data_IF_461980518675
#
_entry.id   IF_461980518675
#
_cell.length_a   1.000
_cell.length_b   1.000
_cell.length_c   1.000
_cell.angle_alpha   90.00
_cell.angle_beta   90.00
_cell.angle_gamma   90.00
#
_symmetry.space_group_name_H-M   'P 1'
#
loop_
_entity.id
_entity.type
_entity.pdbx_description
1 polymer ?
#
# COMPACT_ATOMS: atom_id res chain seq x y z
N UNK A 1 31.34 7.32 -10.66
CA UNK A 1 31.52 6.68 -11.84
C UNK A 1 31.48 7.46 -13.10
N UNK A 2 32.06 8.09 -13.65
CA UNK A 2 32.53 8.78 -14.84
C UNK A 2 31.95 7.96 -16.52
N UNK A 3 30.91 7.28 -16.86
CA UNK A 3 30.45 6.67 -18.18
C UNK A 3 29.40 6.19 -18.12
N UNK A 4 28.82 5.50 -19.53
CA UNK A 4 27.37 5.18 -19.53
C UNK A 4 27.32 3.57 -19.12
N UNK A 5 26.24 3.52 -18.43
CA UNK A 5 26.07 2.29 -17.73
C UNK A 5 25.05 2.11 -17.04
N UNK A 6 24.28 0.78 -16.69
CA UNK A 6 22.86 1.02 -16.01
C UNK A 6 23.16 0.81 -14.62
N UNK A 7 22.41 1.94 -14.18
CA UNK A 7 22.25 3.09 -13.29
C UNK A 7 20.79 2.57 -12.37
N UNK A 8 21.31 2.37 -11.24
CA UNK A 8 19.85 2.80 -10.86
C UNK A 8 19.80 3.93 -9.37
N UNK A 9 18.81 4.42 -8.96
CA UNK A 9 18.66 5.45 -8.27
C UNK A 9 17.72 5.09 -6.99
N UNK A 10 17.78 5.03 -5.91
CA UNK A 10 16.75 5.26 -4.75
C UNK A 10 17.21 6.83 -4.27
N UNK A 11 16.10 7.61 -3.64
CA UNK A 11 16.50 8.73 -3.57
C UNK A 11 15.57 9.58 -2.34
N UNK A 12 15.22 10.25 -1.69
CA UNK A 12 13.83 10.87 -1.07
C UNK A 12 13.71 12.42 -1.78
N UNK A 13 11.92 12.72 -1.38
CA UNK A 13 11.68 13.95 -1.54
C UNK A 13 12.31 14.83 -0.71
N UNK A 14 11.36 16.01 0.21
CA UNK A 14 11.46 17.08 1.01
C UNK A 14 10.79 16.15 2.28
N UNK A 15 9.81 15.37 1.91
CA UNK A 15 9.33 14.48 3.03
C UNK A 15 10.14 13.91 4.00
N UNK A 16 10.94 13.37 3.06
CA UNK A 16 12.33 12.80 3.89
C UNK A 16 13.04 13.63 4.84
N UNK A 17 13.55 14.90 4.08
CA UNK A 17 14.48 15.53 4.61
C UNK A 17 13.62 16.46 5.82
N UNK A 18 12.33 16.56 6.09
CA UNK A 18 11.69 16.55 7.02
C UNK A 18 10.84 15.73 8.02
N UNK A 19 11.58 14.43 7.96
CA UNK A 19 11.21 13.40 9.34
C UNK A 19 9.58 13.26 8.73
N UNK A 20 8.92 13.42 8.11
CA UNK A 20 7.29 13.05 7.85
C UNK A 20 7.51 11.52 8.09
N UNK A 21 6.99 10.96 9.06
CA UNK A 21 6.82 9.66 9.56
C UNK A 21 6.17 8.44 8.40
N UNK A 22 5.46 9.44 7.42
CA UNK A 22 5.39 8.37 6.15
C UNK A 22 6.15 9.07 4.88
N UNK A 23 7.55 9.73 5.06
CA UNK A 23 8.02 9.67 4.01
C UNK A 23 8.56 8.13 2.81
N UNK A 24 8.25 8.69 1.87
CA UNK A 24 8.86 7.51 0.99
C UNK A 24 10.34 7.53 0.48
N UNK A 25 10.79 6.50 -0.30
CA UNK A 25 11.99 6.32 -0.92
C UNK A 25 11.70 6.14 -2.20
N UNK A 26 11.74 7.02 -3.22
CA UNK A 26 11.60 6.44 -4.74
C UNK A 26 12.75 5.78 -5.25
N UNK A 27 12.73 4.26 -6.06
CA UNK A 27 13.44 4.30 -7.27
C UNK A 27 13.23 4.40 -8.43
N UNK A 28 14.46 5.31 -8.94
CA UNK A 28 14.36 5.72 -10.18
C UNK A 28 13.15 6.82 -10.17
N UNK A 29 11.88 7.15 -10.78
CA UNK A 29 10.93 7.85 -11.03
C UNK A 29 9.62 7.39 -10.37
N UNK A 30 9.18 6.44 -10.43
CA UNK A 30 7.77 5.74 -10.13
C UNK A 30 7.66 4.61 -9.26
N UNK A 31 8.56 3.91 -8.40
CA UNK A 31 8.80 3.11 -7.52
C UNK A 31 8.72 3.17 -6.26
N UNK A 32 8.23 2.47 -5.64
CA UNK A 32 8.04 3.66 -4.21
C UNK A 32 8.01 2.03 -3.02
N UNK A 33 8.96 2.76 -2.39
CA UNK A 33 8.91 2.26 -0.90
C UNK A 33 8.21 3.51 0.23
N UNK A 34 7.03 3.26 -0.40
CA UNK A 34 5.80 4.15 0.12
C UNK A 34 5.73 4.35 1.60
N UNK A 35 5.66 2.89 2.16
CA UNK A 35 5.14 3.12 3.41
C UNK A 35 6.10 2.72 4.76
N UNK A 36 5.61 2.78 5.92
CA UNK A 36 6.86 2.77 7.03
C UNK A 36 7.58 3.88 7.37
N UNK A 37 7.60 4.40 6.13
CA UNK A 37 8.58 6.11 6.69
C UNK A 37 10.06 5.57 6.56
N UNK A 38 10.63 4.42 5.28
CA UNK A 38 12.29 4.38 4.53
C UNK A 38 12.46 5.52 4.77
N UNK A 39 11.67 6.91 4.02
CA UNK A 39 12.68 8.16 3.78
C UNK A 39 13.03 9.06 4.79
N UNK A 40 12.21 9.10 5.75
CA UNK A 40 12.29 9.25 7.01
C UNK A 40 13.97 9.11 7.62
N UNK A 41 13.72 7.58 7.72
CA UNK A 41 15.01 7.10 7.90
C UNK A 41 16.26 7.48 7.36
N UNK A 42 16.23 7.55 5.96
CA UNK A 42 17.11 8.03 4.96
C UNK A 42 17.13 9.89 5.34
N UNK A 43 16.70 10.45 5.10
CA UNK A 43 16.33 12.37 6.43
C UNK A 43 17.55 12.01 7.52
N UNK A 44 16.85 10.70 8.50
CA UNK A 44 17.61 11.47 9.45
C UNK A 44 18.93 11.02 9.66
N UNK A 45 19.45 10.08 8.94
CA UNK A 45 20.68 9.90 8.46
C UNK A 45 21.44 10.69 7.64
N UNK A 46 21.22 11.78 7.10
CA UNK A 46 21.54 13.05 6.49
C UNK A 46 21.86 12.50 4.63
N UNK A 47 21.06 11.06 4.53
CA UNK A 47 20.82 10.26 3.32
C UNK A 47 19.97 10.92 1.87
N UNK A 48 20.47 11.56 1.27
CA UNK A 48 19.64 12.45 0.08
C UNK A 48 19.50 11.54 -1.13
N UNK A 49 20.37 10.42 -0.94
CA UNK A 49 19.96 9.21 -2.35
C UNK A 49 21.45 8.38 -2.03
N UNK A 50 21.42 7.15 -2.63
CA UNK A 50 22.20 6.36 -3.14
C UNK A 50 21.82 5.59 -4.62
N UNK A 51 22.96 5.39 -5.45
CA UNK A 51 23.19 5.31 -6.82
C UNK A 51 24.04 4.23 -6.93
N UNK A 52 23.69 3.03 -7.63
CA UNK A 52 23.93 2.07 -7.83
C UNK A 52 24.61 1.50 -9.06
N UNK A 53 25.89 1.34 -9.45
CA UNK A 53 25.79 1.14 -10.88
C UNK A 53 26.99 -0.14 -10.93
N UNK A 54 26.82 -0.95 -12.11
CA UNK A 54 27.07 -2.44 -12.20
C UNK A 54 26.94 -3.02 -13.50
N UNK A 55 27.70 -3.92 -14.18
CA UNK A 55 27.81 -4.82 -15.27
C UNK A 55 27.68 -6.19 -14.69
N UNK A 56 28.21 -6.56 -13.46
CA UNK A 56 28.37 -7.91 -13.21
C UNK A 56 27.18 -8.52 -13.48
N UNK A 57 27.32 -9.81 -13.64
CA UNK A 57 26.43 -11.21 -13.98
C UNK A 57 26.72 -12.03 -13.03
N UNK A 58 25.63 -13.04 -12.94
CA UNK A 58 26.08 -14.15 -11.86
C UNK A 58 25.60 -15.37 -12.92
N UNK A 59 27.00 -16.24 -13.03
CA UNK A 59 27.16 -17.38 -13.28
C UNK A 59 26.01 -18.34 -12.84
N UNK A 60 25.83 -19.09 -13.83
CA UNK A 60 24.24 -20.15 -13.58
C UNK A 60 25.01 -21.83 -14.11
N UNK A 61 25.22 -22.34 -13.27
CA UNK A 61 25.74 -23.92 -13.96
C UNK A 61 25.30 -24.16 -14.77
N UNK A 62 24.08 -24.40 -14.74
CA UNK A 62 23.52 -25.08 -15.65
C UNK A 62 22.45 -24.20 -16.46
N UNK A 63 22.53 -23.96 -17.47
CA UNK A 63 22.28 -22.91 -18.51
C UNK A 63 21.35 -23.31 -19.19
N UNK A 64 20.99 -24.64 -19.72
CA UNK A 64 20.29 -25.12 -20.56
C UNK A 64 18.66 -25.22 -19.90
N UNK A 65 18.96 -26.14 -18.15
CA UNK A 65 18.13 -25.86 -17.68
C UNK A 65 17.26 -24.24 -16.89
N UNK A 66 18.23 -23.63 -16.75
CA UNK A 66 18.05 -22.24 -16.43
C UNK A 66 16.50 -21.79 -17.48
N UNK A 67 17.06 -21.76 -18.62
CA UNK A 67 16.54 -21.44 -19.68
C UNK A 67 15.06 -21.83 -19.88
N UNK A 68 14.83 -23.39 -19.63
CA UNK A 68 13.83 -24.19 -19.72
C UNK A 68 13.20 -23.69 -18.70
N UNK A 69 13.18 -23.41 -17.40
CA UNK A 69 12.30 -22.50 -16.09
C UNK A 69 12.00 -21.63 -16.44
N UNK A 70 12.71 -20.53 -17.03
CA UNK A 70 12.68 -19.06 -17.18
C UNK A 70 11.54 -18.97 -18.27
N UNK A 71 11.39 -19.84 -19.53
CA UNK A 71 10.61 -20.00 -20.68
C UNK A 71 9.01 -20.08 -20.17
N UNK A 72 9.17 -21.46 -19.07
CA UNK A 72 8.16 -21.70 -18.08
C UNK A 72 7.40 -20.40 -17.21
N UNK A 73 8.10 -19.45 -16.47
CA UNK A 73 7.76 -18.74 -16.02
C UNK A 73 6.94 -17.13 -17.06
N UNK A 74 8.00 -17.44 -18.26
CA UNK A 74 7.76 -16.23 -19.07
C UNK A 74 6.40 -16.58 -19.81
N UNK A 75 6.13 -17.42 -20.12
CA UNK A 75 4.86 -18.15 -20.85
C UNK A 75 3.93 -18.30 -20.04
N UNK A 76 4.11 -18.59 -18.49
CA UNK A 76 3.00 -18.26 -17.47
C UNK A 76 3.07 -17.28 -17.60
N UNK A 77 3.62 -15.78 -16.97
CA UNK A 77 3.36 -14.54 -17.25
C UNK A 77 2.90 -13.95 -17.93
N UNK A 78 2.81 -14.46 -19.12
CA UNK A 78 2.70 -13.46 -20.70
C UNK A 78 0.87 -14.19 -21.12
N UNK A 79 0.69 -15.53 -20.58
CA UNK A 79 -0.24 -16.27 -21.26
C UNK A 79 -1.30 -15.99 -19.67
N UNK A 80 -1.29 -15.70 -18.76
CA UNK A 80 -2.25 -16.16 -17.72
C UNK A 80 -3.20 -14.53 -17.95
N UNK A 81 -4.68 -14.93 -17.73
CA UNK A 81 -5.40 -14.25 -17.44
C UNK A 81 -5.47 -13.25 -16.79
N UNK A 82 -4.96 -13.83 -15.16
CA UNK A 82 -4.53 -12.76 -13.95
C UNK A 82 -3.48 -11.71 -14.16
N UNK A 83 -2.37 -11.92 -15.14
CA UNK A 83 -1.63 -10.80 -15.40
C UNK A 83 -2.07 -9.79 -16.52
N UNK A 84 -2.96 -10.30 -17.40
CA UNK A 84 -3.43 -9.51 -18.51
C UNK A 84 -4.53 -7.72 -17.88
N UNK A 85 -4.38 -8.31 -16.81
CA UNK A 85 -5.61 -7.25 -15.95
C UNK A 85 -4.49 -6.39 -15.57
N UNK A 86 -3.69 -6.45 -15.38
CA UNK A 86 -2.49 -6.05 -14.69
C UNK A 86 -1.63 -5.04 -16.01
N UNK A 87 -1.99 -5.55 -17.21
CA UNK A 87 -1.27 -5.13 -18.07
C UNK A 87 -2.05 -3.56 -18.66
N UNK A 88 -3.36 -4.06 -18.44
CA UNK A 88 -4.63 -3.50 -19.74
C UNK A 88 -5.21 -2.29 -18.78
N UNK A 89 -5.11 -2.94 -17.27
CA UNK A 89 -5.55 -1.36 -17.08
C UNK A 89 -5.22 -1.09 -15.29
N UNK A 90 -3.88 -2.02 -15.48
CA UNK A 90 -2.99 -1.72 -14.02
C UNK A 90 -3.74 -1.90 -12.65
N UNK A 91 -3.29 -1.60 -11.57
CA UNK A 91 -4.31 -1.91 -10.73
C UNK A 91 -5.27 -1.25 -10.25
N UNK A 92 -5.52 -0.07 -10.77
CA UNK A 92 -6.88 0.67 -11.07
C UNK A 92 -7.85 0.33 -11.13
N UNK A 93 -7.74 -0.46 -12.38
CA UNK A 93 -8.87 -1.35 -12.55
C UNK A 93 -9.92 -2.32 -11.48
N UNK A 94 -9.03 -2.17 -9.82
CA UNK A 94 -9.73 -2.67 -8.78
C UNK A 94 -10.93 -1.00 -8.12
N UNK A 95 -11.17 0.20 -8.72
CA UNK A 95 -12.12 1.15 -8.37
C UNK A 95 -13.53 0.54 -8.97
N UNK A 96 -14.00 0.09 -10.42
CA UNK A 96 -15.14 -0.04 -10.13
C UNK A 96 -15.84 -1.81 -9.79
N UNK A 97 -15.04 -2.49 -9.86
CA UNK A 97 -16.07 -3.78 -9.14
C UNK A 97 -15.64 -4.03 -7.42
N UNK A 98 -14.84 -3.00 -6.60
CA UNK A 98 -14.79 -2.79 -5.18
C UNK A 98 -16.37 -1.78 -5.11
N UNK A 99 -15.91 -1.20 -6.07
CA UNK A 99 -17.24 -0.04 -6.01
C UNK A 99 -18.71 -0.98 -6.10
N UNK A 100 -19.34 -1.69 -6.78
CA UNK A 100 -19.55 -2.71 -7.23
C UNK A 100 -20.68 -3.38 -6.33
N UNK A 101 -19.00 -4.28 -5.58
CA UNK A 101 -19.49 -4.92 -4.13
C UNK A 101 -19.65 -4.03 -3.00
N UNK A 102 -19.47 -3.04 -2.89
CA UNK A 102 -19.83 -2.45 -1.63
C UNK A 102 -18.71 -2.51 -0.73
N UNK A 103 -17.62 -2.33 -1.30
CA UNK A 103 -16.32 -2.53 -0.33
C UNK A 103 -14.82 -1.46 -0.60
N UNK A 104 -15.67 0.02 -1.49
CA UNK A 104 -14.64 1.31 -1.40
C UNK A 104 -14.60 2.19 -0.70
N UNK A 105 -14.03 2.25 0.18
CA UNK A 105 -13.47 3.24 1.38
C UNK A 105 -13.99 4.68 0.87
N UNK A 106 -15.06 5.56 1.20
CA UNK A 106 -15.30 6.30 0.81
C UNK A 106 -15.70 7.70 1.79
N UNK A 107 -15.12 8.79 1.28
CA UNK A 107 -15.06 10.01 2.52
C UNK A 107 -14.92 9.34 4.27
N UNK A 108 -13.52 8.59 4.10
CA UNK A 108 -13.21 8.73 5.69
C UNK A 108 -14.00 7.17 5.93
N UNK A 109 -14.21 6.59 5.25
CA UNK A 109 -15.35 5.04 5.13
C UNK A 109 -16.55 5.74 5.67
N UNK A 110 -17.02 6.73 5.65
CA UNK A 110 -18.80 7.34 5.75
C UNK A 110 -19.46 6.21 5.34
N UNK A 111 -18.73 5.67 3.92
CA UNK A 111 -19.90 5.55 2.78
C UNK A 111 -18.67 3.83 2.50
N UNK A 112 -19.51 3.60 1.76
CA UNK A 112 -18.59 2.02 1.24
C UNK A 112 -18.81 1.90 -0.63
N UNK A 113 -19.56 3.00 -1.13
CA UNK A 113 -19.73 3.28 -2.45
C UNK A 113 -19.87 4.63 -2.82
N UNK A 114 -18.63 4.96 -4.10
CA UNK A 114 -18.75 6.17 -4.56
C UNK A 114 -19.84 6.22 -5.39
N UNK A 115 -20.41 7.66 -5.84
CA UNK A 115 -21.14 7.48 -6.82
C UNK A 115 -20.66 7.92 -8.19
N UNK A 116 -19.38 8.65 -8.10
CA UNK A 116 -19.06 8.78 -9.43
C UNK A 116 -17.67 8.36 -9.95
N UNK A 117 -17.52 6.84 -10.03
CA UNK A 117 -16.72 6.09 -9.75
C UNK A 117 -16.08 6.48 -11.21
N UNK A 118 -17.52 6.19 -12.26
CA UNK A 118 -16.60 6.30 -13.93
C UNK A 118 -15.97 7.67 -14.43
N UNK A 119 -16.04 8.50 -13.70
CA UNK A 119 -14.92 10.19 -13.95
C UNK A 119 -13.41 9.55 -12.84
N UNK A 120 -13.72 8.55 -12.36
CA UNK A 120 -11.95 8.83 -11.47
C UNK A 120 -11.68 7.12 -11.54
N UNK A 121 -12.30 6.08 -12.15
CA UNK A 121 -11.80 4.55 -12.19
C UNK A 121 -10.37 4.52 -13.08
N UNK A 122 -9.95 3.14 -13.55
CA UNK A 122 -8.68 2.86 -13.96
C UNK A 122 -8.99 2.93 -15.39
N UNK A 123 -10.49 2.85 -16.02
CA UNK A 123 -10.62 2.77 -17.11
C UNK A 123 -10.81 4.14 -17.35
N UNK A 124 -11.10 5.40 -16.74
CA UNK A 124 -11.64 6.73 -17.10
C UNK A 124 -10.09 7.29 -17.07
N UNK A 125 -9.22 6.78 -16.35
CA UNK A 125 -7.70 7.13 -16.18
C UNK A 125 -6.97 6.76 -17.63
N UNK A 126 -7.37 5.50 -17.74
CA UNK A 126 -6.93 4.85 -18.93
C UNK A 126 -7.22 5.56 -20.36
N UNK A 127 -8.64 5.88 -20.94
CA UNK A 127 -9.03 6.14 -21.93
C UNK A 127 -8.55 8.41 -22.14
N UNK A 128 -8.58 8.82 -20.55
CA UNK A 128 -7.84 9.90 -21.08
C UNK A 128 -6.97 10.62 -21.08
N UNK A 129 -6.24 10.00 -20.14
CA UNK A 129 -5.14 10.85 -19.39
C UNK A 129 -4.07 9.55 -19.73
N UNK A 130 -3.66 8.33 -20.08
CA UNK A 130 -2.77 7.26 -19.82
C UNK A 130 -2.00 7.71 -21.24
N UNK A 131 -0.46 8.28 -20.82
CA UNK A 131 0.65 8.58 -21.56
C UNK A 131 1.02 7.47 -22.25
N UNK A 132 1.88 6.85 -21.17
CA UNK A 132 2.59 5.37 -21.20
C UNK A 132 2.18 4.35 -20.14
N UNK A 133 2.77 3.46 -20.43
CA UNK A 133 3.12 1.96 -19.61
C UNK A 133 4.36 1.70 -19.38
N UNK A 134 4.90 1.49 -18.50
CA UNK A 134 6.63 0.95 -18.34
C UNK A 134 6.60 -0.67 -17.29
N UNK A 135 7.44 -1.29 -17.79
CA UNK A 135 7.95 -2.49 -16.66
C UNK A 135 8.55 -1.93 -15.49
N UNK A 136 8.29 -2.90 -14.47
CA UNK A 136 10.16 -3.40 -13.66
C UNK A 136 10.67 -4.16 -15.01
N UNK A 137 12.63 -3.96 -13.98
CA UNK A 137 13.37 -4.79 -15.21
C UNK A 137 12.87 -6.21 -15.07
N UNK A 138 13.14 -6.62 -16.33
CA UNK A 138 12.93 -8.27 -16.76
C UNK A 138 11.12 -8.55 -16.52
N UNK A 139 10.33 -7.62 -16.06
CA UNK A 139 9.22 -7.90 -15.95
C UNK A 139 8.75 -7.38 -17.57
N UNK A 140 7.82 -8.95 -18.03
CA UNK A 140 7.00 -8.63 -19.38
C UNK A 140 5.82 -8.28 -19.24
N UNK A 141 5.24 -7.59 -18.35
CA UNK A 141 3.50 -6.91 -17.79
C UNK A 141 3.21 -5.88 -18.19
N UNK A 142 4.38 -5.14 -17.71
CA UNK A 142 4.03 -3.75 -18.23
C UNK A 142 2.90 -2.77 -17.15
N UNK A 143 2.98 -3.15 -16.07
CA UNK A 143 1.87 -2.63 -14.72
C UNK A 143 2.36 -1.42 -14.04
N UNK A 144 3.37 -1.21 -14.73
CA UNK A 144 3.16 0.55 -14.28
C UNK A 144 2.79 1.83 -15.32
N UNK A 145 1.63 2.28 -15.16
CA UNK A 145 0.92 3.08 -15.86
C UNK A 145 0.71 4.90 -15.50
N UNK A 146 1.28 5.45 -16.29
CA UNK A 146 2.00 7.04 -16.38
C UNK A 146 0.72 7.91 -16.97
N UNK A 147 -0.33 8.81 -16.27
CA UNK A 147 -1.04 9.65 -16.69
C UNK A 147 -0.03 10.65 -17.23
N UNK A 148 -0.35 11.31 -18.48
CA UNK A 148 0.06 12.65 -19.11
C UNK A 148 -1.11 13.74 -18.61
N UNK A 149 -1.07 14.04 -17.63
CA UNK A 149 -1.87 15.85 -16.88
C UNK A 149 -1.38 16.69 -18.02
N UNK A 150 -2.17 17.33 -18.84
CA UNK A 150 -1.84 18.75 -18.97
C UNK A 150 -2.78 20.17 -18.92
N UNK A 151 -2.27 20.89 -18.20
CA UNK A 151 -2.22 22.20 -17.67
C UNK A 151 -2.05 23.39 -18.68
N UNK A 152 -3.24 23.84 -18.86
CA UNK A 152 -3.22 25.03 -19.75
C UNK A 152 -2.44 25.99 -19.19
N UNK A 153 -1.48 27.27 -19.42
CA UNK A 153 -1.25 28.13 -18.96
C UNK A 153 -1.82 29.49 -18.66
N UNK A 154 -2.34 29.79 -17.58
CA UNK A 154 -3.76 30.89 -17.59
C UNK A 154 -3.56 32.11 -18.66
N UNK A 155 -2.28 32.60 -18.72
CA UNK A 155 -2.22 33.63 -20.24
C UNK A 155 -2.00 32.81 -21.61
N UNK A 156 -1.52 32.00 -21.71
CA UNK A 156 -1.14 31.46 -23.39
C UNK A 156 -1.85 30.17 -23.68
N UNK A 157 -3.24 30.74 -24.73
CA UNK A 157 -4.05 29.32 -25.16
C UNK A 157 -3.54 28.40 -25.25
N UNK A 158 -2.25 28.51 -26.06
CA UNK A 158 -1.52 27.07 -26.59
C UNK A 158 -0.54 26.30 -26.08
N UNK A 159 0.13 26.83 -25.20
CA UNK A 159 0.74 26.39 -23.87
C UNK A 159 0.50 25.54 -22.76
N UNK A 160 0.94 24.33 -22.78
CA UNK A 160 0.59 23.61 -21.75
C UNK A 160 1.62 23.11 -20.80
N UNK A 161 1.76 23.06 -19.11
CA UNK A 161 2.24 21.88 -18.62
C UNK A 161 1.80 20.98 -18.74
N UNK A 162 2.85 19.70 -18.99
CA UNK A 162 2.82 18.99 -19.17
C UNK A 162 3.10 17.52 -18.03
N UNK A 163 2.73 17.29 -17.12
CA UNK A 163 3.11 16.30 -15.79
C UNK A 163 2.76 15.11 -15.97
N UNK A 164 3.97 13.95 -15.64
CA UNK A 164 3.89 12.74 -16.82
C UNK A 164 3.88 12.27 -14.03
N UNK A 165 2.57 11.79 -14.43
CA UNK A 165 1.99 11.35 -13.09
C UNK A 165 2.02 9.68 -13.13
N UNK A 166 2.73 8.83 -12.08
CA UNK A 166 2.08 7.40 -12.02
C UNK A 166 1.09 7.12 -11.30
N UNK A 167 -0.18 6.15 -11.13
CA UNK A 167 -1.00 6.06 -10.89
C UNK A 167 -1.27 4.53 -10.79
N UNK A 168 -1.83 4.29 -9.53
CA UNK A 168 -2.28 2.74 -9.05
C UNK A 168 -3.33 3.19 -8.01
N UNK A 169 -4.31 2.08 -7.62
CA UNK A 169 -5.28 1.80 -6.77
C UNK A 169 -5.19 2.35 -5.86
N UNK A 170 -4.43 2.24 -5.30
CA UNK A 170 -4.19 2.74 -3.38
C UNK A 170 -4.11 4.20 -3.56
N UNK A 171 -3.14 4.71 -4.32
CA UNK A 171 -2.73 5.85 -4.62
C UNK A 171 -4.57 6.86 -4.62
N UNK A 172 -5.15 6.37 -5.51
CA UNK A 172 -6.33 6.49 -6.17
C UNK A 172 -7.55 6.43 -5.43
N UNK A 173 -7.25 5.48 -4.37
CA UNK A 173 -8.76 5.17 -3.09
C UNK A 173 -8.27 6.47 -2.42
N UNK A 174 -7.05 6.76 -2.00
CA UNK A 174 -6.64 7.15 -0.39
C UNK A 174 -6.59 8.77 -1.04
N UNK A 175 -5.72 9.35 -2.44
CA UNK A 175 -6.50 10.32 -2.48
C UNK A 175 -7.26 10.75 -3.67
N UNK A 176 -8.34 9.89 -3.95
CA UNK A 176 -9.85 10.14 -4.62
C UNK A 176 -10.78 9.75 -3.66
N UNK A 177 -11.22 8.97 -4.44
CA UNK A 177 -12.36 8.01 -3.33
C UNK A 177 -12.39 8.63 -1.78
N UNK A 178 -11.29 8.14 -0.53
CA UNK A 178 -11.64 9.08 0.51
C UNK A 178 -11.40 10.02 0.48
N UNK A 179 -11.36 10.84 0.08
CA UNK A 179 -11.09 12.35 0.08
C UNK A 179 -12.61 12.96 -0.78
N UNK A 180 -13.52 12.24 -1.31
CA UNK A 180 -14.90 12.62 -1.93
C UNK A 180 -13.78 13.18 -3.37
N UNK A 181 -12.87 13.40 -3.72
CA UNK A 181 -12.76 13.44 -4.83
C UNK A 181 -12.77 12.84 -6.30
N UNK A 182 -13.79 13.65 -7.24
CA UNK A 182 -14.48 12.64 -8.24
C UNK A 182 -13.90 12.90 -9.63
N UNK A 183 -12.83 13.82 -10.17
CA UNK A 183 -12.31 13.68 -11.10
C UNK A 183 -10.52 13.19 -10.75
N UNK A 184 -10.73 12.81 -12.04
CA UNK A 184 -9.26 11.89 -12.45
C UNK A 184 -8.36 13.09 -12.68
N UNK A 185 -8.36 14.46 -13.05
CA UNK A 185 -7.94 15.32 -13.24
C UNK A 185 -7.22 16.04 -11.86
N UNK A 186 -8.26 16.17 -10.75
CA UNK A 186 -7.81 16.67 -9.37
C UNK A 186 -7.47 15.59 -8.64
N UNK A 187 -7.54 14.33 -8.85
CA UNK A 187 -6.72 13.43 -8.43
C UNK A 187 -5.17 13.62 -8.78
N UNK A 188 -5.04 13.23 -10.37
CA UNK A 188 -3.97 13.68 -10.81
C UNK A 188 -3.26 15.08 -10.09
N UNK A 189 -3.82 15.80 -10.01
CA UNK A 189 -3.28 17.20 -9.71
C UNK A 189 -2.99 17.24 -7.94
N UNK A 190 -3.28 16.72 -6.86
CA UNK A 190 -2.98 15.88 -5.67
C UNK A 190 -2.14 15.23 -6.05
N UNK A 191 -1.86 13.83 -6.72
CA UNK A 191 -1.39 13.33 -7.05
C UNK A 191 0.07 13.58 -7.29
N UNK A 192 0.05 14.51 -8.23
CA UNK A 192 1.92 15.21 -8.45
C UNK A 192 2.32 15.86 -7.44
N UNK A 193 1.89 16.51 -6.62
CA UNK A 193 2.41 17.39 -5.25
C UNK A 193 3.23 15.61 -4.52
N UNK A 194 2.13 14.90 -4.05
CA UNK A 194 2.58 14.07 -3.17
C UNK A 194 3.65 13.01 -3.65
N UNK A 195 3.64 13.12 -4.94
CA UNK A 195 5.03 12.62 -6.31
C UNK A 195 6.52 13.71 -5.85
N UNK A 196 6.01 14.94 -6.08
CA UNK A 196 6.85 15.66 -6.08
C UNK A 196 7.42 16.17 -4.24
N UNK A 197 6.83 15.96 -3.08
CA UNK A 197 7.11 15.74 -2.32
C UNK A 197 7.93 14.34 -1.34
N UNK A 198 7.66 12.97 -2.14
CA UNK A 198 8.06 11.79 -1.89
C UNK A 198 7.53 11.51 -0.76
N UNK A 199 6.29 11.76 -0.55
CA UNK A 199 5.09 11.53 0.77
C UNK A 199 4.51 10.24 0.71
N UNK A 200 4.39 8.93 1.20
CA UNK A 200 3.24 8.33 1.07
C UNK A 200 1.78 8.56 0.75
N UNK A 201 1.44 8.34 -0.44
CA UNK A 201 -0.25 8.80 -0.79
C UNK A 201 -0.85 7.95 0.32
N UNK A 202 -0.74 7.30 0.49
CA UNK A 202 -1.88 6.31 1.03
C UNK A 202 -1.97 7.12 2.58
N UNK A 203 -1.14 7.10 3.65
CA UNK A 203 -1.07 8.14 4.64
C UNK A 203 -1.57 8.84 4.19
N UNK A 204 -0.94 9.86 3.59
CA UNK A 204 -1.76 11.37 3.52
C UNK A 204 -2.75 11.15 3.14
N UNK A 205 -3.54 10.43 2.45
CA UNK A 205 -5.14 10.27 1.88
C UNK A 205 -5.94 10.05 3.06
N UNK A 206 -5.60 9.16 3.99
CA UNK A 206 -6.42 8.59 4.83
C UNK A 206 -5.97 10.01 6.24
N UNK A 207 -4.97 10.70 6.71
CA UNK A 207 -4.53 11.24 6.88
C UNK A 207 -5.68 12.73 6.78
N UNK A 208 -5.80 13.02 5.95
CA UNK A 208 -6.20 14.32 5.12
C UNK A 208 -7.95 13.95 5.34
N UNK A 209 -8.08 12.71 5.22
CA UNK A 209 -9.89 12.43 5.32
C UNK A 209 -10.00 12.59 7.00
N UNK A 210 -9.28 12.15 7.46
CA UNK A 210 -9.26 12.31 9.66
C UNK A 210 -9.33 13.68 9.60
N UNK A 211 -8.39 14.53 8.83
CA UNK A 211 -8.46 16.05 9.21
C UNK A 211 -9.99 16.89 8.45
N UNK A 212 -10.10 16.14 7.49
CA UNK A 212 -11.74 16.74 7.22
C UNK A 212 -12.54 16.34 8.06
N UNK A 213 -13.06 15.17 8.61
CA UNK A 213 -14.18 14.54 8.50
C UNK A 213 -13.84 15.21 10.93
N UNK A 214 -12.41 15.51 11.09
CA UNK A 214 -12.25 16.26 12.51
C UNK A 214 -12.90 17.71 12.33
N UNK A 215 -12.64 18.45 11.81
CA UNK A 215 -12.85 19.72 10.63
C UNK A 215 -14.36 20.08 11.14
N UNK A 216 -15.21 19.20 10.23
CA UNK A 216 -16.60 19.02 10.32
C UNK A 216 -17.24 18.76 11.69
N UNK A 217 -16.40 17.83 12.43
CA UNK A 217 -16.99 17.59 14.15
C UNK A 217 -16.43 18.97 15.12
N UNK A 218 -16.12 19.81 14.48
CA UNK A 218 -15.59 20.74 15.13
C UNK A 218 -14.44 20.31 16.42
N UNK A 219 -13.82 19.13 15.95
CA UNK A 219 -12.45 18.76 16.85
C UNK A 219 -11.16 20.08 16.89
N UNK A 220 -11.11 20.14 15.56
CA UNK A 220 -10.12 21.04 14.88
C UNK A 220 -10.83 22.39 14.04
N UNK A 221 -9.97 23.31 14.37
CA UNK A 221 -10.81 24.92 13.90
C UNK A 221 -9.72 24.98 12.70
N UNK A 222 -10.56 26.62 11.63
CA UNK A 222 -9.32 27.54 10.83
C UNK A 222 -8.26 27.64 11.42
N UNK A 223 -8.00 27.94 13.33
CA UNK A 223 -6.68 28.47 13.66
C UNK A 223 -6.02 27.39 13.34
N UNK A 224 -6.57 25.69 13.86
CA UNK A 224 -5.03 25.08 13.51
C UNK A 224 -4.85 24.26 11.88
N UNK A 225 -5.71 24.42 11.20
CA UNK A 225 -5.65 24.55 9.44
C UNK A 225 -5.30 25.71 9.00
N UNK A 226 -4.88 26.67 9.56
CA UNK A 226 -4.49 28.03 8.76
C UNK A 226 -5.15 28.66 7.87
N UNK A 227 -6.72 28.54 8.45
CA UNK A 227 -7.39 29.07 7.71
C UNK A 227 -8.22 28.25 6.19
N UNK A 228 -7.50 26.79 6.19
CA UNK A 228 -7.78 25.87 5.29
C UNK A 228 -8.76 25.44 5.57
N UNK A 229 -9.72 25.49 4.75
CA UNK A 229 -11.22 25.26 5.16
C UNK A 229 -11.26 23.32 3.94
N UNK A 230 -11.01 22.26 4.92
CA UNK A 230 -10.77 21.11 4.41
C UNK A 230 -12.80 20.38 4.04
N UNK A 231 -12.42 20.53 2.52
CA UNK A 231 -13.89 19.35 2.25
C UNK A 231 -13.86 18.62 0.97
N UNK A 232 -14.67 17.39 1.64
CA UNK A 232 -14.69 16.43 0.60
C UNK A 232 -15.10 17.23 -0.90
N UNK A 233 -14.06 16.44 -1.95
CA UNK A 233 -14.26 16.48 -3.23
C UNK A 233 -13.59 17.81 -3.46
N UNK A 234 -12.94 18.70 -2.68
CA UNK A 234 -12.65 19.74 -3.27
C UNK A 234 -10.56 19.37 -3.11
N UNK A 235 -10.50 20.01 -3.93
CA UNK A 235 -8.68 19.37 -4.15
C UNK A 235 -7.85 20.66 -3.73
N UNK A 236 -8.49 21.42 -3.78
CA UNK A 236 -6.99 23.01 -3.77
C UNK A 236 -7.21 22.98 -2.38
N UNK A 237 -7.95 22.87 -1.32
CA UNK A 237 -7.66 22.79 0.06
C UNK A 237 -6.43 21.34 0.30
N UNK A 238 -6.65 20.73 -0.18
CA UNK A 238 -5.95 19.05 0.21
C UNK A 238 -4.59 19.52 -0.96
N UNK A 239 -4.46 19.98 -1.69
CA UNK A 239 -3.04 20.45 -2.01
C UNK A 239 -2.18 21.42 -1.02
N UNK A 240 -3.05 22.15 -0.50
CA UNK A 240 -2.42 23.71 0.41
C UNK A 240 -2.04 22.62 1.13
N UNK A 241 -2.76 21.75 1.85
CA UNK A 241 -2.97 20.83 3.55
C UNK A 241 -1.46 19.96 3.38
N UNK A 242 -1.43 19.12 2.02
CA UNK A 242 -0.08 18.61 1.63
C UNK A 242 1.31 19.78 2.04
N UNK A 243 0.73 20.79 1.07
CA UNK A 243 2.31 21.58 1.41
C UNK A 243 2.73 21.66 2.67
N UNK A 244 1.47 22.00 3.55
CA UNK A 244 1.92 22.32 5.10
C UNK A 244 2.11 20.93 5.57
N UNK A 245 1.95 20.00 5.48
CA UNK A 245 2.40 18.59 6.65
C UNK A 245 3.78 18.43 6.19
N UNK A 246 4.53 19.05 4.75
CA UNK A 246 5.61 18.84 4.40
C UNK A 246 6.63 19.98 5.38
N UNK A 247 5.80 21.52 5.06
CA UNK A 247 6.08 22.69 6.37
C UNK A 247 6.10 22.28 7.70
N UNK A 248 5.27 21.81 8.03
CA UNK A 248 5.15 21.62 9.63
C UNK A 248 5.00 23.05 10.39
N UNK A 249 4.19 24.50 9.40
CA UNK A 249 4.29 25.37 10.25
C UNK A 249 3.97 25.85 11.32
N UNK A 250 3.11 24.89 12.38
CA UNK A 250 2.72 24.38 13.85
C UNK A 250 2.37 23.20 14.04
N UNK A 251 1.83 23.38 14.78
CA UNK A 251 1.42 21.76 15.81
C UNK A 251 0.77 20.87 14.81
N UNK A 252 -0.07 21.12 14.92
CA UNK A 252 -1.27 20.71 13.90
C UNK A 252 -0.46 19.88 12.86
N UNK A 253 0.39 20.37 11.80
CA UNK A 253 0.57 19.75 10.46
C UNK A 253 1.70 19.49 11.11
N UNK A 254 2.67 19.57 12.31
CA UNK A 254 3.48 18.66 12.63
C UNK A 254 3.27 17.28 13.28
N UNK A 255 1.47 17.25 13.76
CA UNK A 255 1.10 16.20 14.46
C UNK A 255 0.60 14.98 13.40
N UNK A 256 -0.01 15.95 11.94
CA UNK A 256 -0.19 15.27 11.04
C UNK A 256 0.64 14.12 10.14
N UNK A 257 2.32 15.53 10.24
CA UNK A 257 3.21 14.64 9.75
C UNK A 257 3.77 13.58 10.16
N UNK A 258 3.23 13.08 11.66
CA UNK A 258 3.43 12.02 12.02
C UNK A 258 2.30 10.68 11.92
N UNK A 259 0.82 10.63 11.59
CA UNK A 259 0.17 10.13 10.93
C UNK A 259 -0.83 10.27 11.66
N UNK A 260 -2.05 9.53 11.23
CA UNK A 260 -3.20 9.26 11.84
C UNK A 260 -3.41 9.03 13.52
N UNK A 261 -2.91 8.03 13.59
CA UNK A 261 -2.51 7.45 14.79
C UNK A 261 -2.11 8.94 15.99
N UNK A 262 -0.98 9.19 15.76
CA UNK A 262 -0.41 10.45 16.50
C UNK A 262 -1.43 11.60 16.26
N UNK A 263 -1.83 12.24 15.35
CA UNK A 263 -2.55 13.31 15.30
C UNK A 263 -4.15 13.16 16.28
N UNK A 264 -4.96 11.71 16.18
CA UNK A 264 -6.16 11.55 16.32
C UNK A 264 -5.72 11.35 17.96
N UNK A 265 -4.79 11.03 18.42
CA UNK A 265 -4.19 11.12 20.06
C UNK A 265 -4.21 12.35 20.71
N UNK A 266 -3.75 13.49 19.73
CA UNK A 266 -3.69 14.91 20.24
C UNK A 266 -4.88 15.51 20.36
N UNK A 267 -5.98 15.17 19.02
CA UNK A 267 -6.86 16.47 18.62
C UNK A 267 -8.10 15.79 18.83
N UNK A 268 -8.16 14.41 19.08
CA UNK A 268 -9.26 13.67 19.16
C UNK A 268 -9.98 13.03 17.96
N UNK A 269 -11.07 12.13 17.89
CA UNK A 269 -11.60 11.47 16.58
C UNK A 269 -10.41 10.29 16.50
N UNK A 270 -10.12 9.64 17.50
CA UNK A 270 -9.61 8.15 17.66
C UNK A 270 -10.51 7.23 17.04
N UNK A 271 -11.85 6.94 17.31
CA UNK A 271 -12.82 6.10 16.56
C UNK A 271 -13.11 6.09 15.37
N UNK A 272 -13.04 7.58 14.38
CA UNK A 272 -12.92 7.54 12.96
C UNK A 272 -11.12 7.65 12.23
N UNK A 273 -10.33 7.25 12.94
CA UNK A 273 -8.68 7.45 12.85
C UNK A 273 -8.52 5.86 12.44
N UNK A 274 -8.87 5.68 10.98
CA UNK A 274 -8.33 4.59 9.98
C UNK A 274 -7.31 4.46 10.25
N UNK A 275 -6.63 3.64 10.91
CA UNK A 275 -4.96 3.10 11.22
C UNK A 275 -5.07 1.63 11.91
N UNK A 276 -3.90 0.87 11.84
CA UNK A 276 -3.93 -0.40 12.14
C UNK A 276 -2.62 -0.46 12.08
N UNK A 277 -1.96 -0.72 13.75
CA UNK A 277 -1.07 -0.72 14.50
C UNK A 277 -0.35 0.55 13.74
N UNK A 278 -0.39 1.76 13.96
CA UNK A 278 0.03 2.74 13.75
C UNK A 278 0.18 3.21 12.25
N UNK A 279 -0.26 2.22 11.18
CA UNK A 279 -0.54 2.55 9.58
C UNK A 279 -1.63 2.61 9.31
N UNK A 280 -1.77 3.53 8.72
CA UNK A 280 -3.13 3.98 7.81
C UNK A 280 -3.32 3.05 6.81
N UNK A 281 -4.93 2.52 7.14
CA UNK A 281 -6.49 1.64 6.27
C UNK A 281 -5.51 1.60 4.62
N UNK A 282 -5.68 0.46 4.33
CA UNK A 282 -5.76 0.01 2.72
C UNK A 282 -7.11 0.34 2.09
N UNK A 283 -6.98 0.31 0.58
CA UNK A 283 -8.60 0.57 0.25
C UNK A 283 -9.47 -0.28 0.56
N UNK A 284 -9.79 -1.32 0.87
CA UNK A 284 -10.14 -2.67 1.06
C UNK A 284 -10.84 -2.62 2.35
N UNK A 285 -12.51 -2.61 2.37
CA UNK A 285 -13.66 -2.75 3.16
C UNK A 285 -14.44 -3.77 2.73
N UNK A 286 -13.76 -5.07 3.11
CA UNK A 286 -14.53 -5.78 1.82
C UNK A 286 -15.04 -6.71 3.23
N UNK A 287 -14.72 -7.13 4.10
CA UNK A 287 -15.36 -7.72 5.34
C UNK A 287 -13.89 -8.08 6.35
N UNK A 288 -14.04 -9.30 6.91
CA UNK A 288 -13.35 -9.40 8.79
C UNK A 288 -12.03 -10.13 7.89
N UNK A 289 -11.42 -10.32 7.08
CA UNK A 289 -10.80 -10.67 6.71
C UNK A 289 -9.43 -9.78 6.22
N UNK A 290 -9.94 -9.06 5.19
CA UNK A 290 -9.53 -7.49 4.74
C UNK A 290 -8.34 -6.61 6.23
N UNK A 291 -9.40 -6.41 7.56
CA UNK A 291 -9.45 -5.77 8.53
C UNK A 291 -7.85 -6.73 10.31
N UNK A 292 -8.49 -8.20 9.82
CA UNK A 292 -7.94 -8.90 10.48
C UNK A 292 -6.36 -9.01 10.20
N UNK A 293 -6.66 -9.21 8.62
CA UNK A 293 -5.24 -9.78 7.73
C UNK A 293 -4.26 -8.23 7.98
N UNK A 294 -4.98 -7.22 8.06
CA UNK A 294 -4.10 -5.74 8.56
C UNK A 294 -3.37 -5.91 9.67
N UNK A 295 -4.40 -6.31 10.54
CA UNK A 295 -4.34 -6.22 12.24
C UNK A 295 -3.09 -7.19 12.39
N UNK A 296 -3.03 -8.71 11.86
CA UNK A 296 -2.01 -9.50 12.09
C UNK A 296 -0.92 -9.79 11.18
N UNK A 297 -1.23 -8.66 10.12
CA UNK A 297 0.54 -8.35 9.42
C UNK A 297 1.69 -7.57 9.71
N UNK A 298 2.58 -8.71 9.73
CA UNK A 298 3.95 -8.39 10.58
C UNK A 298 3.89 -6.55 10.05
N UNK A 299 3.83 -6.54 9.33
CA UNK A 299 4.01 -5.20 8.93
C UNK A 299 2.31 -3.96 8.94
N UNK A 300 1.69 -4.42 9.25
CA UNK A 300 0.58 -4.22 9.23
C UNK A 300 -0.07 -3.67 7.90
N UNK A 301 -0.13 -4.26 7.00
CA UNK A 301 -0.37 -4.35 5.42
C UNK A 301 -1.32 -5.34 4.86
N UNK A 302 -1.98 -4.54 3.52
CA UNK A 302 -3.33 -5.31 2.97
C UNK A 302 -2.18 -6.44 1.96
N UNK A 303 -0.54 -6.10 1.94
CA UNK A 303 0.60 -6.98 1.08
C UNK A 303 0.95 -7.93 2.12
N UNK A 304 1.14 -8.16 3.33
CA UNK A 304 1.13 -9.28 4.53
C UNK A 304 0.27 -10.30 3.79
N UNK A 305 -0.52 -10.69 4.07
CA UNK A 305 -1.49 -11.32 3.50
C UNK A 305 -2.94 -11.10 2.41
N UNK A 306 -3.65 -12.04 2.24
CA UNK A 306 -4.76 -11.97 0.80
C UNK A 306 -6.40 -11.07 1.56
N UNK A 307 -5.89 -11.10 2.78
CA UNK A 307 -7.49 -11.39 3.46
C UNK A 307 -8.84 -10.31 2.68
N UNK A 308 -8.37 -9.09 2.15
CA UNK A 308 -9.57 -8.88 1.08
C UNK A 308 -9.40 -9.43 0.04
N UNK A 309 -8.82 -10.62 -0.66
CA UNK A 309 -9.09 -11.46 -1.96
C UNK A 309 -9.90 -12.70 -1.22
N UNK A 310 -9.63 -13.02 0.11
CA UNK A 310 -10.23 -13.69 0.56
C UNK A 310 -11.85 -13.58 1.13
N UNK A 311 -11.88 -12.22 1.37
CA UNK A 311 -13.18 -12.18 1.85
C UNK A 311 -14.51 -11.56 0.65
N UNK A 312 -13.79 -11.15 -0.84
CA UNK A 312 -14.30 -11.43 -1.79
C UNK A 312 -14.46 -12.51 -2.36
N UNK A 313 -14.14 -13.40 -2.48
CA UNK A 313 -13.86 -15.45 -2.75
C UNK A 313 -14.58 -15.94 -2.18
N UNK A 314 -14.43 -16.07 -0.93
CA UNK A 314 -15.08 -17.11 0.09
C UNK A 314 -15.94 -16.97 0.66
N UNK A 315 -15.59 -15.41 1.86
CA UNK A 315 -16.38 -15.41 2.86
C UNK A 315 -18.00 -14.85 2.18
N UNK A 316 -17.92 -14.97 1.02
CA UNK A 316 -19.80 -14.75 0.44
C UNK A 316 -20.71 -16.24 0.22
N UNK A 317 -19.56 -17.40 0.69
CA UNK A 317 -20.13 -18.85 0.09
C UNK A 317 -19.87 -19.30 1.63
N UNK A 318 -19.15 -19.47 2.50
CA UNK A 318 -18.98 -20.00 3.29
C UNK A 318 -18.65 -19.16 4.87
N UNK A 319 -19.02 -19.40 5.99
CA UNK A 319 -18.65 -18.77 7.17
C UNK A 319 -17.53 -19.27 7.62
N UNK A 320 -16.51 -18.44 8.22
CA UNK A 320 -15.60 -19.20 8.91
C UNK A 320 -15.55 -18.77 10.31
N UNK A 321 -14.46 -19.63 10.97
CA UNK A 321 -14.66 -19.04 12.85
C UNK A 321 -13.31 -18.36 12.35
N UNK A 322 -13.31 -17.42 13.65
CA UNK A 322 -11.81 -16.46 13.61
C UNK A 322 -11.23 -17.23 13.51
N UNK A 323 -11.06 -18.34 14.31
CA UNK A 323 -9.19 -19.17 14.15
C UNK A 323 -9.43 -19.34 12.69
N UNK A 324 -9.93 -20.42 11.74
CA UNK A 324 -10.08 -21.04 10.87
C UNK A 324 -9.55 -19.54 9.74
N UNK A 325 -9.95 -18.25 9.75
CA UNK A 325 -9.84 -17.44 9.11
C UNK A 325 -8.24 -17.07 9.44
N UNK A 326 -7.73 -16.86 10.78
CA UNK A 326 -6.93 -16.59 10.94
C UNK A 326 -5.70 -17.22 10.56
N UNK A 327 -5.91 -18.90 10.52
CA UNK A 327 -4.76 -20.07 10.00
C UNK A 327 -4.70 -19.59 8.57
N UNK A 328 -5.44 -19.36 7.98
CA UNK A 328 -5.64 -19.49 6.58
C UNK A 328 -4.31 -18.15 6.22
N UNK A 329 -4.49 -16.67 6.56
CA UNK A 329 -4.30 -15.58 6.83
C UNK A 329 -2.75 -15.72 7.15
N UNK A 330 -1.96 -16.35 8.23
CA UNK A 330 -0.98 -16.66 8.71
C UNK A 330 -0.27 -17.19 7.95
N UNK A 331 -0.73 -18.33 7.26
CA UNK A 331 0.18 -19.44 6.18
C UNK A 331 -0.23 -18.81 4.85
N UNK A 332 -0.71 -18.00 4.80
CA UNK A 332 -0.38 -17.40 3.37
C UNK A 332 0.60 -16.38 3.79
N UNK A 333 0.78 -15.30 4.69
CA UNK A 333 1.54 -14.56 4.96
C UNK A 333 3.17 -15.07 5.03
N UNK A 334 3.32 -16.77 5.39
CA UNK A 334 4.57 -17.16 5.70
C UNK A 334 4.83 -17.46 4.71
N UNK A 335 4.19 -17.91 3.16
CA UNK A 335 4.18 -18.29 2.02
C UNK A 335 5.20 -16.51 1.56
N UNK A 336 4.53 -15.35 1.50
CA UNK A 336 5.03 -14.31 1.23
C UNK A 336 6.18 -14.17 1.67
N UNK A 337 6.57 -14.49 2.78
CA UNK A 337 8.18 -14.56 3.68
C UNK A 337 8.73 -14.94 2.53
N UNK A 338 8.60 -16.09 2.09
CA UNK A 338 9.41 -16.38 1.39
C UNK A 338 9.68 -16.09 -0.39
N UNK A 339 7.99 -15.44 -0.79
CA UNK A 339 8.25 -14.60 -1.95
C UNK A 339 9.25 -13.13 -1.78
N UNK A 340 8.65 -12.46 -0.73
CA UNK A 340 9.29 -11.33 -0.58
C UNK A 340 10.84 -11.51 -0.07
N UNK A 341 11.45 -12.38 0.69
CA UNK A 341 13.09 -13.02 0.39
C UNK A 341 13.83 -13.09 -0.99
N UNK A 342 12.50 -13.22 -1.73
CA UNK A 342 13.06 -13.77 -3.18
C UNK A 342 13.09 -12.27 -4.31
N UNK A 343 12.43 -11.02 -3.46
CA UNK A 343 11.90 -10.29 -3.90
C UNK A 343 11.03 -10.34 -5.61
N UNK A 344 10.03 -11.42 -4.85
CA UNK A 344 8.97 -11.80 -6.32
C UNK A 344 8.18 -10.58 -6.25
N UNK A 345 7.23 -10.08 -7.64
CA UNK A 345 6.42 -9.24 -7.48
C UNK A 345 5.04 -10.22 -7.27
N UNK A 346 4.41 -9.24 -6.12
CA UNK A 346 3.13 -10.12 -5.36
C UNK A 346 2.36 -10.07 -6.60
N UNK A 347 1.66 -9.38 -7.72
CA UNK A 347 0.94 -9.51 -9.22
C UNK A 347 1.34 -11.21 -9.53
N UNK A 348 2.78 -11.89 -9.43
CA UNK A 348 2.87 -12.52 -10.01
C UNK A 348 2.91 -14.10 -9.01
N UNK A 349 2.74 -13.97 -7.69
CA UNK A 349 2.65 -14.75 -6.66
C UNK A 349 2.05 -15.94 -7.12
N UNK A 350 0.88 -15.81 -7.88
CA UNK A 350 0.25 -17.11 -7.81
C UNK A 350 0.75 -18.00 -9.11
N UNK A 351 1.98 -17.57 -9.54
CA UNK A 351 2.93 -18.39 -10.71
C UNK A 351 3.91 -19.40 -9.58
N UNK A 352 4.56 -18.51 -9.05
CA UNK A 352 5.46 -18.97 -7.86
C UNK A 352 4.84 -20.00 -6.98
N UNK A 353 4.86 -21.45 -6.99
CA UNK A 353 4.33 -22.33 -6.00
C UNK A 353 5.75 -22.61 -5.70
N UNK A 354 5.26 -23.66 -4.26
CA UNK A 354 6.47 -23.97 -3.98
C UNK A 354 7.44 -25.15 -4.22
N UNK A 355 6.61 -25.64 -5.32
CA UNK A 355 7.58 -26.93 -5.83
C UNK A 355 8.51 -25.90 -7.22
N UNK A 356 8.31 -24.51 -7.85
CA UNK A 356 8.73 -24.38 -8.86
C UNK A 356 10.04 -23.04 -8.07
N UNK A 357 9.53 -22.46 -6.90
CA UNK A 357 10.45 -22.12 -6.28
C UNK A 357 11.70 -22.93 -5.70
N UNK A 358 11.18 -24.12 -5.58
CA UNK A 358 12.19 -24.90 -5.03
C UNK A 358 13.29 -25.44 -6.13
N UNK A 359 12.52 -25.82 -7.18
CA UNK A 359 12.91 -26.16 -8.32
C UNK A 359 13.87 -24.78 -9.21
N UNK A 360 13.65 -23.74 -8.69
CA UNK A 360 14.52 -22.77 -8.88
C UNK A 360 15.68 -22.03 -8.37
N UNK A 361 15.56 -22.13 -6.95
CA UNK A 361 16.58 -22.37 -6.23
C UNK A 361 17.57 -23.41 -6.44
N UNK A 362 17.22 -24.37 -6.89
CA UNK A 362 18.30 -25.77 -6.87
C UNK A 362 18.83 -24.99 -8.33
N UNK A 363 18.29 -24.66 -9.24
CA UNK A 363 18.90 -24.19 -10.53
C UNK A 363 20.00 -22.81 -10.27
N UNK A 364 19.77 -22.34 -9.34
CA UNK A 364 20.67 -21.29 -8.72
C UNK A 364 21.64 -21.85 -8.04
N UNK A 365 21.38 -22.86 -7.95
CA UNK A 365 22.92 -23.52 -6.55
C UNK A 365 22.33 -23.77 -5.37
N UNK A 366 21.13 -23.86 -5.07
CA UNK A 366 20.80 -23.41 -3.70
C UNK A 366 20.12 -24.87 -3.30
N UNK A 367 20.60 -25.61 -2.75
CA UNK A 367 19.57 -26.95 -2.26
C UNK A 367 18.54 -26.75 -1.21
N UNK A 368 17.57 -26.26 -1.84
CA UNK A 368 16.06 -26.48 -1.15
C UNK A 368 14.71 -26.90 -1.21
N UNK A 369 14.30 -27.95 -0.53
CA UNK A 369 13.04 -28.43 -0.73
C UNK A 369 11.43 -27.63 -0.61
N UNK A 370 10.65 -28.30 -0.92
CA UNK A 370 9.48 -27.58 -0.04
C UNK A 370 9.27 -27.87 0.84
N UNK A 371 9.89 -28.47 1.73
CA UNK A 371 9.56 -28.93 3.04
C UNK A 371 10.62 -27.57 4.01
N UNK A 372 11.81 -27.06 3.46
CA UNK A 372 12.61 -26.36 3.82
C UNK A 372 11.59 -25.18 3.73
N UNK A 373 11.07 -24.35 2.32
CA UNK A 373 10.77 -23.66 2.13
C UNK A 373 9.45 -22.99 3.02
N UNK A 374 8.50 -23.90 3.57
CA UNK A 374 7.62 -23.81 4.41
C UNK A 374 8.42 -23.08 5.73
N UNK A 375 9.59 -24.25 6.37
CA UNK A 375 9.74 -24.41 7.40
C UNK A 375 10.56 -22.68 7.13
N UNK A 376 11.23 -21.92 6.78
CA UNK A 376 12.03 -20.80 6.49
C UNK A 376 11.08 -19.56 6.53
N UNK A 377 10.23 -20.32 5.68
CA UNK A 377 8.85 -19.04 5.55
C UNK A 377 8.29 -19.12 7.27
N UNK A 378 8.04 -19.54 8.27
CA UNK A 378 7.57 -19.74 9.65
C UNK A 378 8.72 -19.22 10.25
N UNK A 379 10.03 -19.43 10.07
CA UNK A 379 10.82 -19.21 10.75
C UNK A 379 11.19 -17.39 10.22
N UNK A 380 11.01 -17.05 9.23
CA UNK A 380 11.05 -15.50 9.02
C UNK A 380 10.13 -14.62 9.60
N UNK A 381 8.75 -15.41 9.24
CA UNK A 381 7.78 -14.62 10.22
C UNK A 381 7.76 -14.36 11.88
N UNK A 382 8.15 -15.53 12.45
CA UNK A 382 8.67 -15.45 13.59
C UNK A 382 9.79 -14.39 13.82
N UNK A 383 10.45 -14.53 13.44
CA UNK A 383 11.82 -13.80 13.31
C UNK A 383 11.44 -12.37 13.38
N UNK A 384 10.16 -11.91 12.56
CA UNK A 384 10.17 -10.33 12.24
C UNK A 384 8.82 -10.09 13.47
N UNK A 385 8.26 -11.23 14.22
CA UNK A 385 7.23 -10.76 15.00
C UNK A 385 8.74 -10.66 16.75
N UNK A 386 9.38 -11.50 16.58
CA UNK A 386 10.22 -11.35 17.64
C UNK A 386 10.94 -9.83 17.82
N UNK A 387 11.53 -9.56 16.44
CA UNK A 387 11.93 -7.67 16.38
C UNK A 387 10.44 -7.12 17.07
N UNK A 388 9.37 -7.22 16.15
CA UNK A 388 8.74 -6.49 16.78
C UNK A 388 8.35 -6.46 18.01
N UNK A 389 8.06 -7.22 18.96
CA UNK A 389 7.99 -7.28 20.18
C UNK A 389 9.17 -6.54 20.91
N UNK A 390 10.01 -6.80 20.61
CA UNK A 390 11.55 -6.27 21.47
C UNK A 390 11.16 -4.55 21.35
N UNK A 391 10.96 -4.29 19.93
CA UNK A 391 10.33 -2.87 20.01
C UNK A 391 9.35 -2.17 20.86
N UNK A 392 8.31 -3.08 21.64
CA UNK A 392 7.65 -3.01 22.32
C UNK A 392 6.26 -2.69 21.21
N UNK A 393 6.06 -3.46 20.65
CA UNK A 393 4.53 -4.04 19.93
C UNK A 393 4.18 -4.46 21.12
N UNK A 394 2.59 -4.26 21.37
CA UNK A 394 1.87 -5.64 21.78
C UNK A 394 0.21 -5.57 21.55
N UNK A 395 0.05 -7.10 21.23
CA UNK A 395 -1.82 -7.30 20.81
C UNK A 395 -2.32 -6.57 21.66
N UNK A 396 -2.27 -6.68 22.75
CA UNK A 396 -2.94 -5.99 23.92
C UNK A 396 -3.54 -4.65 24.00
N UNK A 397 -2.34 -4.02 23.27
CA UNK A 397 -2.23 -2.39 22.98
C UNK A 397 -3.06 -1.91 21.74
N UNK A 398 -3.41 -2.69 20.79
CA UNK A 398 -3.74 -2.69 19.20
C UNK A 398 -5.36 -1.90 19.25
N UNK A 399 -5.25 -0.68 19.01
CA UNK A 399 -6.58 -0.35 18.87
C UNK A 399 -6.76 -0.69 17.39
N UNK A 400 -8.37 -0.70 17.33
CA UNK A 400 -9.51 -0.95 16.37
C UNK A 400 -9.85 0.02 16.18
N UNK A 401 -10.09 0.83 14.83
CA UNK A 401 -10.92 1.92 14.47
C UNK A 401 -12.03 1.86 14.94
N UNK A 402 -13.44 2.44 15.64
CA UNK A 402 -14.60 2.10 15.85
C UNK A 402 -15.22 2.26 14.31
N UNK A 403 -14.50 3.04 13.83
CA UNK A 403 -15.57 3.15 12.13
C UNK A 403 -16.40 1.95 11.17
N UNK A 404 -14.91 1.24 11.90
CA UNK A 404 -15.06 0.06 10.76
C UNK A 404 -16.31 -1.14 11.29
N UNK A 405 -16.73 -1.07 12.30
CA UNK A 405 -17.92 -1.42 12.94
C UNK A 405 -18.98 -0.49 12.82
N UNK A 406 -19.25 0.64 13.00
CA UNK A 406 -20.23 1.46 12.18
C UNK A 406 -20.53 1.17 11.02
N UNK A 407 -19.52 1.25 9.74
CA UNK A 407 -19.70 1.28 8.14
C UNK A 407 -19.94 -0.09 8.08
N UNK A 408 -20.98 -0.74 7.05
CA UNK A 408 -21.45 -1.97 7.21
C UNK A 408 -20.29 -2.63 5.98
N UNK A 409 -19.99 -3.82 6.15
CA UNK A 409 -19.61 -4.42 4.99
C UNK A 409 -20.25 -5.17 4.10
N UNK A 410 -18.89 -5.68 2.63
CA UNK A 410 -20.36 -6.59 2.06
C UNK A 410 -20.43 -7.68 2.48
N UNK A 411 -19.40 -8.09 3.75
CA UNK A 411 -19.62 -9.83 4.86
C UNK A 411 -20.25 -9.20 5.35
N UNK A 412 -21.66 -8.88 5.69
CA UNK A 412 -22.55 -8.91 6.71
C UNK A 412 -21.60 -7.65 8.11
N UNK A 413 -22.16 -7.37 9.00
CA UNK A 413 -21.38 -6.25 9.79
C UNK A 413 -20.45 -6.97 10.79
N UNK A 414 -19.68 -6.38 10.48
CA UNK A 414 -18.03 -6.47 11.40
C UNK A 414 -18.87 -7.14 12.85
N UNK A 415 -18.02 -7.19 13.53
CA UNK A 415 -17.88 -7.86 14.88
C UNK A 415 -16.83 -7.60 15.38
N UNK A 416 -16.64 -6.73 16.57
CA UNK A 416 -15.16 -6.88 17.37
C UNK A 416 -14.99 -7.93 18.16
N UNK A 417 -15.58 -8.78 18.95
CA UNK A 417 -15.48 -10.24 19.03
C UNK A 417 -14.69 -10.92 18.57
N UNK A 418 -14.77 -10.98 17.26
CA UNK A 418 -14.69 -11.58 16.03
C UNK A 418 -13.31 -11.30 15.75
N UNK A 419 -12.92 -9.80 15.85
CA UNK A 419 -11.70 -9.66 15.31
C UNK A 419 -10.73 -9.43 16.52
N UNK A 420 -11.23 -9.51 17.31
CA UNK A 420 -10.89 -9.90 18.93
C UNK A 420 -10.02 -11.36 19.27
N UNK A 421 -10.80 -12.42 19.38
CA UNK A 421 -10.67 -13.75 19.07
C UNK A 421 -9.34 -14.20 17.95
N UNK A 422 -9.75 -13.78 16.96
CA UNK A 422 -8.58 -13.73 15.97
C UNK A 422 -6.97 -13.40 16.59
N UNK A 423 -7.04 -11.88 17.01
CA UNK A 423 -5.83 -12.00 17.72
C UNK A 423 -5.35 -12.32 18.88
N UNK A 424 -6.29 -12.82 19.90
CA UNK A 424 -6.20 -14.28 20.91
C UNK A 424 -5.34 -15.40 20.24
N UNK A 425 -6.24 -15.61 18.82
CA UNK A 425 -5.29 -16.90 18.21
C UNK A 425 -4.27 -17.08 17.72
N UNK A 426 -3.92 -15.39 17.40
CA UNK A 426 -2.49 -15.63 16.39
C UNK A 426 -1.10 -15.37 18.33
N UNK A 427 -1.73 -14.59 19.11
CA UNK A 427 -0.83 -15.22 20.26
C UNK A 427 -0.96 -16.15 21.05
N UNK A 428 -1.64 -17.14 21.14
CA UNK A 428 -1.48 -18.47 20.58
C UNK A 428 -0.47 -19.19 20.30
N UNK A 429 -0.73 -18.54 18.91
CA UNK A 429 0.50 -19.36 17.43
C UNK A 429 1.81 -19.22 17.79
N UNK A 430 1.68 -17.94 18.08
CA UNK A 430 2.97 -17.01 18.65
C UNK A 430 3.56 -17.88 19.65
N UNK A 431 2.98 -17.85 20.67
CA UNK A 431 3.61 -18.73 22.24
C UNK A 431 3.97 -20.01 21.87
N UNK A 432 3.19 -20.68 21.21
CA UNK A 432 3.81 -21.98 20.41
C UNK A 432 4.96 -22.47 19.64
N UNK A 433 5.53 -20.54 19.31
CA UNK A 433 6.53 -20.89 18.55
C UNK A 433 7.57 -19.82 19.14
N UNK A 434 7.25 -20.23 20.27
CA UNK A 434 8.31 -19.65 21.15
C UNK A 434 8.98 -18.07 20.67
N UNK A 435 7.77 -16.98 20.31
CA UNK A 435 7.97 -15.80 19.50
C UNK A 435 7.82 -14.69 21.20
N UNK A 436 7.33 -15.01 22.04
CA UNK A 436 7.38 -14.25 23.27
C UNK A 436 8.25 -15.22 24.19
N UNK A 437 9.11 -14.32 24.42
CA UNK A 437 10.60 -14.57 25.57
C UNK A 437 10.04 -14.37 27.08
N UNK A 438 9.55 -15.05 28.05
CA UNK A 438 9.56 -14.98 29.19
C UNK A 438 10.18 -13.78 29.85
#
# INVERSE_FOLDING_TARGET
ETGAGLRTIMRIGKAGEKLVSYASVISETYRHFGRLGLGAVFGSKNLKAVVVSGKSSLPVADMKRYRKVYNEIYDSAVNSPVMKKYHDLGTAENILPLNAFGGLPTRNLKEVKFGKTDEISGEALAENYLGRRLACSHCPVGCIHIAALREPYEDEAYFFKTSMISYDYEPLYALGTMLGISSAEDFLKLMDRVEAWGIDAMSTGVVLAWATEAQEKGLISEKETLDVNLKWGDVEPYIMAVRYIIEQPNQFYSALAKGVEHASSIYGGEDFALSFGGNEMPGYHTGPGAHIGTLIGTRHSHLDNGGYSFDQKLLMKEKKSPEDLTDILIEEERWRQILSSLVVCFFARGIYSPELVSQLLNVAGFEVSEEDLDRIGREIHAEKYRFKMREGFSFDNLRIPGRIFETPSPVKQLDEKYIRKSLEHVKEILAKEGVFQD
#
